data_IF_476304142220
#
_entry.id   IF_476304142220
#
_cell.length_a   1.000
_cell.length_b   1.000
_cell.length_c   1.000
_cell.angle_alpha   90.00
_cell.angle_beta   90.00
_cell.angle_gamma   90.00
#
_symmetry.space_group_name_H-M   'P 1'
#
loop_
_entity.id
_entity.type
_entity.pdbx_description
1 polymer ?
#
# COMPACT_ATOMS: atom_id res chain seq x y z
N UNK A 1 -1.43 12.34 7.57
CA UNK A 1 -0.97 12.87 6.51
C UNK A 1 0.59 11.98 6.59
N UNK A 2 1.15 12.12 5.51
CA UNK A 2 2.38 11.09 5.20
C UNK A 2 2.87 12.11 4.35
N UNK A 3 4.00 12.85 4.48
CA UNK A 3 4.87 13.58 3.26
C UNK A 3 6.25 12.80 3.70
N UNK A 4 6.80 11.77 2.59
CA UNK A 4 7.55 11.28 2.01
C UNK A 4 8.38 12.02 1.25
N UNK A 5 9.95 12.45 1.35
CA UNK A 5 10.74 13.03 0.18
C UNK A 5 11.72 11.81 0.01
N UNK A 6 12.52 11.67 -1.32
CA UNK A 6 13.66 11.07 -1.59
C UNK A 6 14.85 12.10 -2.42
N UNK A 7 15.47 12.16 -1.36
CA UNK A 7 16.41 13.24 -1.27
C UNK A 7 17.76 12.22 -2.43
N UNK A 8 17.32 12.96 -3.71
CA UNK A 8 18.67 12.49 -4.73
C UNK A 8 17.96 11.94 -6.26
N UNK A 9 16.58 11.44 -5.77
CA UNK A 9 15.97 10.84 -7.13
C UNK A 9 14.42 12.19 -6.85
N UNK A 10 14.50 12.95 -6.79
CA UNK A 10 13.61 14.35 -6.52
C UNK A 10 12.23 13.71 -6.02
N UNK A 11 11.66 12.78 -6.10
CA UNK A 11 10.43 12.26 -5.71
C UNK A 11 10.01 12.37 -4.45
N UNK A 12 8.64 13.25 -4.60
CA UNK A 12 7.80 13.92 -3.29
C UNK A 12 6.83 12.97 -3.59
N UNK A 13 5.80 12.07 -2.28
CA UNK A 13 4.47 11.80 -2.11
C UNK A 13 3.92 11.93 -0.90
N UNK A 14 2.64 12.78 -1.16
CA UNK A 14 2.09 13.32 -0.40
C UNK A 14 1.21 12.16 -0.12
N UNK A 15 0.51 11.40 1.04
CA UNK A 15 -0.33 10.27 1.57
C UNK A 15 -1.12 10.50 2.49
N UNK A 16 -2.58 10.76 2.59
CA UNK A 16 -3.63 10.89 3.34
C UNK A 16 -4.73 9.46 3.15
N UNK A 17 -4.43 9.52 4.31
CA UNK A 17 -5.47 8.03 4.28
C UNK A 17 -6.42 7.88 5.63
N UNK A 18 -7.92 8.14 5.59
CA UNK A 18 -8.83 7.85 6.16
C UNK A 18 -9.77 6.23 6.46
N UNK A 19 -9.81 5.94 7.63
CA UNK A 19 -10.53 4.83 7.51
C UNK A 19 -11.53 4.95 8.90
N UNK A 20 -12.63 4.91 8.59
CA UNK A 20 -14.20 4.96 9.20
C UNK A 20 -14.89 4.08 9.41
N UNK A 21 -14.32 2.74 10.75
CA UNK A 21 -15.67 2.13 10.86
C UNK A 21 -16.53 2.76 11.30
N UNK A 22 -17.90 2.46 10.30
CA UNK A 22 -19.11 3.04 10.54
C UNK A 22 -20.06 1.68 11.23
N UNK A 23 -20.01 0.33 11.12
CA UNK A 23 -20.78 -0.33 12.11
C UNK A 23 -19.77 -1.61 12.37
N UNK A 24 -20.14 -1.93 13.66
CA UNK A 24 -19.07 -2.83 14.48
C UNK A 24 -20.60 -3.19 15.37
N UNK A 25 -20.71 -4.60 15.51
CA UNK A 25 -21.96 -5.35 15.60
C UNK A 25 -21.42 -6.51 16.27
N UNK A 26 -21.70 -7.00 17.12
CA UNK A 26 -21.46 -8.62 17.82
C UNK A 26 -22.18 -9.81 17.10
N UNK A 27 -21.63 -10.87 16.78
CA UNK A 27 -22.70 -11.96 16.49
C UNK A 27 -22.60 -12.27 17.49
N UNK A 28 -23.54 -13.62 17.64
CA UNK A 28 -24.60 -14.71 18.59
C UNK A 28 -23.26 -15.14 19.18
N UNK A 29 -22.13 -15.17 18.82
CA UNK A 29 -20.98 -15.91 19.91
C UNK A 29 -20.24 -14.64 20.34
N UNK A 30 -20.61 -13.66 20.18
CA UNK A 30 -19.83 -12.16 20.43
C UNK A 30 -18.41 -12.05 19.80
N UNK A 31 -18.63 -12.04 18.87
CA UNK A 31 -17.74 -12.09 18.12
C UNK A 31 -18.20 -10.87 17.23
N UNK A 32 -16.98 -9.84 17.01
CA UNK A 32 -17.21 -8.25 16.17
C UNK A 32 -17.31 -8.65 14.60
N UNK A 33 -18.37 -8.48 13.89
CA UNK A 33 -18.82 -8.18 12.67
C UNK A 33 -18.37 -6.38 12.48
N UNK A 34 -17.74 -6.28 11.35
CA UNK A 34 -16.91 -4.67 10.79
C UNK A 34 -17.45 -4.27 9.70
N UNK A 35 -18.13 -3.26 9.41
CA UNK A 35 -18.04 -2.85 8.08
C UNK A 35 -17.47 -1.16 8.50
N UNK A 36 -16.37 -1.50 7.30
CA UNK A 36 -14.97 0.09 7.81
C UNK A 36 -15.13 0.78 6.01
N UNK A 37 -15.33 1.82 5.86
CA UNK A 37 -14.53 2.59 4.66
C UNK A 37 -13.49 3.06 4.81
N UNK A 38 -12.82 3.65 3.84
CA UNK A 38 -11.58 3.81 3.58
C UNK A 38 -10.87 4.70 2.47
N UNK A 39 -10.73 5.88 2.62
CA UNK A 39 -10.95 6.90 1.69
C UNK A 39 -9.23 7.51 1.65
N UNK A 40 -8.58 7.00 0.55
CA UNK A 40 -7.06 7.47 0.29
C UNK A 40 -6.71 8.19 -0.59
N UNK A 41 -6.11 9.06 -0.30
CA UNK A 41 -5.27 10.42 -1.66
C UNK A 41 -3.70 10.14 -1.76
N UNK A 42 -3.33 10.01 -2.75
CA UNK A 42 -2.03 10.01 -2.90
C UNK A 42 -1.50 11.33 -3.87
N UNK A 43 -0.20 12.15 -3.79
CA UNK A 43 -0.02 12.71 -4.94
C UNK A 43 1.66 12.88 -4.57
N UNK A 44 2.21 12.12 -6.03
CA UNK A 44 3.13 11.98 -5.81
C UNK A 44 4.08 13.00 -7.54
N UNK A 45 5.18 13.77 -6.78
CA UNK A 45 5.94 14.30 -7.89
C UNK A 45 7.33 13.10 -8.65
N UNK A 46 7.25 12.84 -9.58
CA UNK A 46 8.39 11.88 -9.83
C UNK A 46 8.94 12.85 -10.96
N UNK A 47 10.40 13.19 -9.97
CA UNK A 47 11.74 13.82 -11.14
C UNK A 47 12.22 12.81 -12.35
N UNK A 48 12.35 12.72 -13.04
CA UNK A 48 12.91 11.84 -13.86
C UNK A 48 14.06 12.55 -14.93
N UNK A 49 15.01 13.09 -14.29
CA UNK A 49 15.84 13.85 -15.08
C UNK A 49 17.37 13.22 -15.70
N UNK A 50 16.98 11.96 -15.70
CA UNK A 50 17.97 11.46 -16.44
C UNK A 50 17.79 10.57 -17.50
N UNK A 51 16.38 10.07 -17.63
CA UNK A 51 15.53 9.06 -18.24
C UNK A 51 15.36 9.49 -20.19
N UNK A 52 15.75 8.72 -20.76
CA UNK A 52 15.71 9.25 -21.72
C UNK A 52 14.63 9.28 -22.88
N UNK A 53 13.96 8.62 -21.82
CA UNK A 53 12.43 8.37 -22.34
C UNK A 53 11.39 9.32 -21.83
N UNK A 54 10.62 10.23 -22.41
CA UNK A 54 9.56 11.02 -22.19
C UNK A 54 8.31 10.23 -21.62
N UNK A 55 8.32 8.90 -20.91
CA UNK A 55 7.51 8.12 -21.13
C UNK A 55 7.14 7.66 -19.80
N UNK A 56 7.67 8.51 -18.81
CA UNK A 56 7.25 8.24 -17.66
C UNK A 56 6.56 9.29 -16.88
N UNK A 57 5.18 9.51 -16.05
CA UNK A 57 4.34 10.62 -15.27
C UNK A 57 5.55 11.28 -14.46
N UNK A 58 5.47 13.14 -15.16
CA UNK A 58 6.23 13.61 -13.92
C UNK A 58 5.21 13.90 -12.58
N UNK A 59 4.19 13.68 -12.86
CA UNK A 59 2.95 13.56 -11.62
C UNK A 59 1.94 12.30 -11.47
N UNK A 60 1.92 11.90 -10.31
CA UNK A 60 0.38 10.66 -10.20
C UNK A 60 -0.14 11.47 -8.98
N UNK A 61 -1.35 11.28 -9.59
CA UNK A 61 -2.55 11.35 -8.53
C UNK A 61 -3.62 9.97 -8.80
N UNK A 62 -3.60 9.53 -7.33
CA UNK A 62 -4.53 8.78 -7.09
C UNK A 62 -5.26 8.71 -6.16
N UNK A 63 -6.87 8.67 -5.96
CA UNK A 63 -7.42 8.40 -5.03
C UNK A 63 -8.79 7.35 -5.19
N UNK A 64 -8.34 6.66 -3.74
CA UNK A 64 -9.50 5.88 -3.70
C UNK A 64 -10.74 5.73 -2.50
N UNK A 65 -11.82 4.96 -3.09
CA UNK A 65 -12.36 4.61 -2.26
C UNK A 65 -12.56 3.10 -1.97
N UNK A 66 -12.37 2.71 -0.73
CA UNK A 66 -12.62 0.89 -0.35
C UNK A 66 -13.65 0.88 0.62
N UNK A 67 -14.59 0.08 0.75
CA UNK A 67 -15.36 -0.83 1.44
C UNK A 67 -15.05 -1.91 1.93
N UNK A 68 -14.53 -2.76 3.36
CA UNK A 68 -14.26 -3.30 3.89
C UNK A 68 -15.60 -4.45 5.41
N UNK A 69 -15.78 -5.33 5.12
CA UNK A 69 -15.94 -6.09 5.98
C UNK A 69 -15.81 -7.49 6.25
N UNK A 70 -15.55 -7.03 7.40
CA UNK A 70 -14.79 -8.40 8.13
C UNK A 70 -15.71 -9.10 9.27
N UNK A 71 -15.87 -10.48 9.25
CA UNK A 71 -16.96 -11.16 9.30
C UNK A 71 -16.27 -12.13 10.28
N UNK A 72 -16.45 -12.55 11.51
CA UNK A 72 -15.99 -14.04 11.85
C UNK A 72 -16.89 -15.35 11.46
N UNK A 73 -16.44 -16.03 11.33
CA UNK A 73 -17.31 -17.10 10.77
C UNK A 73 -17.11 -19.16 11.75
N UNK A 74 -16.40 -18.63 12.68
CA UNK A 74 -15.92 -19.30 13.72
C UNK A 74 -14.99 -18.60 14.53
N UNK A 75 -14.88 -19.41 15.56
CA UNK A 75 -13.72 -19.25 16.77
C UNK A 75 -12.07 -18.89 16.07
N UNK A 76 -11.78 -19.65 15.38
CA UNK A 76 -10.95 -19.23 14.34
C UNK A 76 -10.65 -19.20 12.89
N UNK A 77 -11.84 -19.16 12.49
CA UNK A 77 -11.79 -17.96 11.12
C UNK A 77 -12.37 -17.27 11.17
N UNK A 78 -12.14 -16.56 9.91
CA UNK A 78 -12.84 -15.05 9.57
C UNK A 78 -12.64 -14.68 8.53
N UNK A 79 -13.89 -13.82 7.74
CA UNK A 79 -13.16 -13.25 6.44
C UNK A 79 -13.26 -11.82 6.18
N UNK A 80 -12.44 -11.53 5.54
CA UNK A 80 -12.03 -10.11 5.08
C UNK A 80 -12.57 -10.26 3.38
N UNK A 81 -14.01 -9.47 3.48
CA UNK A 81 -14.42 -9.01 1.91
C UNK A 81 -13.92 -7.79 1.78
N UNK A 82 -14.00 -7.28 0.33
CA UNK A 82 -13.12 -6.22 0.16
C UNK A 82 -13.95 -5.49 -1.47
N UNK A 83 -14.39 -4.29 -1.30
CA UNK A 83 -14.57 -3.83 -2.79
C UNK A 83 -14.09 -1.89 -2.44
N UNK A 84 -13.44 -1.70 -3.43
CA UNK A 84 -12.90 -0.45 -3.67
C UNK A 84 -12.79 -0.51 -5.28
N UNK A 85 -12.98 1.34 -5.70
CA UNK A 85 -12.94 2.03 -6.47
C UNK A 85 -11.54 3.25 -6.49
N UNK A 86 -11.18 3.34 -7.25
CA UNK A 86 -10.14 4.83 -7.23
C UNK A 86 -9.74 4.94 -8.93
N UNK A 87 -9.26 6.22 -8.47
CA UNK A 87 -8.67 7.14 -9.71
C UNK A 87 -7.12 7.17 -9.69
N UNK A 88 -6.42 6.73 -11.12
CA UNK A 88 -4.96 6.13 -11.10
C UNK A 88 -4.50 7.47 -12.06
N UNK A 89 -3.95 8.64 -12.25
CA UNK A 89 -3.51 8.87 -13.17
C UNK A 89 -2.60 10.39 -12.99
N UNK A 90 -2.27 10.54 -14.45
CA UNK A 90 -1.60 11.79 -14.07
C UNK A 90 -2.45 13.20 -13.66
N UNK A 91 -2.15 14.37 -12.72
CA UNK A 91 -3.48 15.30 -12.77
C UNK A 91 -4.36 15.76 -14.03
N UNK A 92 -3.72 15.80 -15.20
CA UNK A 92 -4.04 16.53 -16.56
C UNK A 92 -4.89 15.37 -17.32
N UNK A 93 -4.74 14.07 -17.27
CA UNK A 93 -4.98 13.22 -17.94
C UNK A 93 -5.73 12.14 -17.44
N UNK A 94 -6.77 12.63 -16.13
CA UNK A 94 -7.91 12.02 -15.99
C UNK A 94 -9.11 11.53 -16.77
N UNK A 95 -9.07 10.18 -17.38
CA UNK A 95 -10.48 9.77 -18.02
C UNK A 95 -11.11 8.55 -17.48
N UNK A 96 -11.92 8.23 -17.79
CA UNK A 96 -12.74 6.97 -17.26
C UNK A 96 -11.85 5.64 -17.77
N UNK A 97 -11.24 5.61 -17.98
CA UNK A 97 -9.85 4.63 -18.25
C UNK A 97 -8.63 4.77 -16.87
N UNK A 98 -9.00 5.66 -16.29
CA UNK A 98 -8.36 5.61 -15.06
C UNK A 98 -8.86 5.19 -14.14
N UNK A 99 -10.25 4.99 -13.99
CA UNK A 99 -10.83 4.53 -13.05
C UNK A 99 -10.42 2.86 -12.89
N UNK A 100 -9.58 2.17 -11.82
CA UNK A 100 -9.64 1.04 -11.69
C UNK A 100 -10.21 0.50 -10.68
N UNK A 101 -10.80 -0.36 -10.60
CA UNK A 101 -11.72 -1.36 -9.44
C UNK A 101 -11.19 -2.69 -9.09
N UNK A 102 -11.24 -2.53 -7.66
CA UNK A 102 -10.49 -3.61 -7.20
C UNK A 102 -11.74 -4.24 -6.31
N UNK A 103 -11.52 -5.92 -5.98
CA UNK A 103 -12.42 -6.70 -4.80
C UNK A 103 -12.08 -7.62 -4.46
N UNK A 104 -12.50 -8.43 -3.19
CA UNK A 104 -11.68 -9.61 -3.06
C UNK A 104 -12.40 -10.16 -1.83
N UNK A 105 -11.80 -11.48 -1.94
CA UNK A 105 -12.77 -12.00 -0.24
C UNK A 105 -10.95 -13.17 0.11
N UNK A 106 -11.02 -12.57 0.77
CA UNK A 106 -9.84 -13.75 2.21
C UNK A 106 -10.75 -14.18 3.06
N UNK A 107 -10.32 -15.55 3.12
CA UNK A 107 -10.27 -15.95 4.17
C UNK A 107 -9.45 -16.90 5.27
N UNK A 108 -9.17 -15.92 6.73
CA UNK A 108 -8.11 -15.98 7.59
C UNK A 108 -8.41 -17.10 9.10
N UNK A 109 -7.23 -17.81 8.82
CA UNK A 109 -7.30 -18.71 9.77
C UNK A 109 -5.84 -17.77 11.39
N UNK A 110 -6.69 -17.86 12.03
CA UNK A 110 -6.10 -17.57 13.39
C UNK A 110 -5.00 -18.42 14.22
N UNK A 111 -3.63 -18.98 13.47
CA UNK A 111 -3.16 -19.73 14.24
C UNK A 111 -2.60 -19.75 15.70
N UNK A 112 -2.66 -18.58 15.74
CA UNK A 112 -1.95 -17.79 17.44
C UNK A 112 -2.60 -16.71 17.90
N UNK A 113 -2.80 -16.51 19.13
CA UNK A 113 -2.78 -15.27 19.45
C UNK A 113 -2.20 -14.05 18.74
N UNK A 114 -1.34 -14.18 18.25
CA UNK A 114 -0.51 -13.55 17.51
C UNK A 114 -0.26 -14.01 15.63
N UNK A 115 -0.65 -14.23 15.73
CA UNK A 115 -0.10 -15.11 14.08
C UNK A 115 -1.88 -15.59 13.46
N UNK A 116 -1.99 -14.64 12.24
CA UNK A 116 -3.29 -14.92 10.84
C UNK A 116 -2.50 -15.16 10.09
N UNK A 117 -3.24 -15.94 9.43
CA UNK A 117 -2.67 -16.55 7.70
C UNK A 117 -3.70 -16.57 7.07
N UNK A 118 -3.95 -16.09 5.95
CA UNK A 118 -4.90 -15.96 5.25
C UNK A 118 -4.61 -16.48 3.48
N UNK A 119 -6.05 -16.93 3.20
CA UNK A 119 -5.48 -16.93 1.52
C UNK A 119 -7.10 -16.50 0.74
N UNK A 120 -7.15 -16.37 -0.29
CA UNK A 120 -8.13 -16.19 -1.06
C UNK A 120 -8.09 -15.09 -2.28
N UNK A 121 -9.42 -15.08 -3.26
CA UNK A 121 -8.80 -14.15 -4.22
C UNK A 121 -9.36 -12.90 -4.37
N UNK A 122 -9.01 -12.12 -5.13
CA UNK A 122 -9.49 -10.64 -5.61
C UNK A 122 -9.39 -10.57 -7.50
N UNK A 123 -10.10 -9.83 -7.32
CA UNK A 123 -10.38 -9.07 -8.83
C UNK A 123 -10.23 -7.89 -9.23
N UNK A 124 -9.51 -7.16 -10.11
CA UNK A 124 -8.98 -6.39 -10.13
C UNK A 124 -9.24 -5.93 -12.17
N UNK A 125 -9.58 -5.02 -12.26
CA UNK A 125 -9.55 -4.35 -13.63
C UNK A 125 -8.19 -3.31 -13.89
N UNK A 126 -7.09 -3.23 -13.25
CA UNK A 126 -6.06 -3.12 -13.76
C UNK A 126 -5.39 -3.35 -14.89
N UNK A 127 -5.49 -4.60 -15.62
CA UNK A 127 -4.92 -5.16 -16.77
C UNK A 127 -6.07 -4.60 -18.20
N UNK A 128 -6.92 -3.72 -18.21
CA UNK A 128 -7.45 -3.48 -18.75
C UNK A 128 -8.98 -4.82 -19.14
N UNK A 129 -9.13 -5.56 -18.30
CA UNK A 129 -10.50 -6.63 -18.26
C UNK A 129 -10.07 -6.84 -16.81
N UNK A 130 -11.34 -7.81 -16.51
CA UNK A 130 -11.48 -7.97 -15.11
C UNK A 130 -10.70 -9.35 -15.21
N UNK A 131 -9.70 -9.06 -13.76
CA UNK A 131 -8.89 -10.48 -13.76
C UNK A 131 -8.67 -10.96 -12.59
N UNK A 132 -8.98 -11.90 -12.00
CA UNK A 132 -8.99 -12.48 -10.66
C UNK A 132 -7.82 -12.98 -10.58
N UNK A 133 -6.83 -12.71 -9.13
CA UNK A 133 -5.54 -12.50 -8.53
C UNK A 133 -5.59 -13.68 -7.55
N UNK A 134 -5.08 -14.27 -6.80
CA UNK A 134 -4.64 -15.18 -5.76
C UNK A 134 -4.12 -13.76 -4.60
N UNK A 135 -5.06 -13.74 -3.33
CA UNK A 135 -4.17 -13.25 -2.16
C UNK A 135 -4.32 -14.09 -0.94
N UNK A 136 -3.10 -13.38 -0.70
CA UNK A 136 -2.34 -13.61 0.70
C UNK A 136 -2.18 -12.83 1.57
N UNK A 137 -2.53 -13.28 2.82
CA UNK A 137 -3.03 -12.38 4.08
C UNK A 137 -1.75 -13.06 5.04
N UNK A 138 -1.04 -12.57 5.75
CA UNK A 138 -0.32 -12.32 6.65
C UNK A 138 -0.01 -11.78 8.11
N UNK A 139 -0.60 -11.95 9.06
CA UNK A 139 -0.30 -10.55 10.11
C UNK A 139 0.03 -11.59 11.37
N UNK A 140 1.70 -11.30 11.67
CA UNK A 140 2.13 -11.55 12.52
C UNK A 140 2.44 -10.41 13.69
N UNK A 141 2.07 -10.34 15.16
CA UNK A 141 2.58 -9.45 16.14
C UNK A 141 3.06 -9.84 17.02
N UNK A 142 4.08 -9.38 17.66
CA UNK A 142 4.62 -9.68 18.88
C UNK A 142 4.58 -8.64 19.71
N UNK A 143 4.10 -8.08 20.67
CA UNK A 143 3.58 -7.45 21.66
C UNK A 143 4.27 -7.47 23.00
N UNK A 144 4.83 -5.96 23.45
CA UNK A 144 5.48 -6.26 24.20
C UNK A 144 6.16 -4.58 24.51
N UNK A 145 7.09 -5.06 25.68
CA UNK A 145 8.09 -3.75 25.43
C UNK A 145 9.11 -3.82 23.80
N UNK A 146 9.15 -4.95 23.09
CA UNK A 146 9.34 -5.12 21.83
C UNK A 146 8.39 -5.74 21.10
N UNK A 147 8.87 -4.86 20.07
CA UNK A 147 7.21 -5.40 18.86
C UNK A 147 7.73 -5.75 17.58
N UNK A 148 7.16 -6.83 17.17
CA UNK A 148 7.61 -7.17 15.76
C UNK A 148 6.50 -7.53 15.43
N UNK A 149 6.69 -6.80 13.73
CA UNK A 149 5.22 -7.02 12.88
C UNK A 149 5.61 -7.22 11.57
N UNK A 150 4.59 -8.63 11.12
CA UNK A 150 4.86 -8.50 9.50
C UNK A 150 3.56 -8.45 9.30
N UNK A 151 3.65 -8.07 8.01
CA UNK A 151 2.24 -7.61 7.45
C UNK A 151 2.40 -7.99 5.83
N UNK A 152 1.45 -8.74 5.10
CA UNK A 152 1.78 -9.00 3.62
C UNK A 152 -0.02 -8.34 2.83
N UNK A 153 -0.63 -7.97 3.73
CA UNK A 153 -2.18 -7.68 3.74
C UNK A 153 -2.45 -6.65 2.48
N UNK A 154 -1.75 -5.02 2.69
CA UNK A 154 -1.38 -4.31 1.35
C UNK A 154 -0.34 -3.95 0.97
N UNK A 155 0.85 -4.42 1.05
CA UNK A 155 2.24 -4.67 1.13
C UNK A 155 2.85 -5.25 1.85
N UNK A 156 3.95 -5.63 1.34
CA UNK A 156 5.02 -5.97 2.27
C UNK A 156 5.50 -5.19 3.48
N UNK A 157 5.47 -5.52 4.44
CA UNK A 157 6.34 -4.58 5.76
C UNK A 157 7.11 -5.60 6.93
N UNK A 158 8.23 -5.15 7.30
CA UNK A 158 8.56 -6.33 8.20
C UNK A 158 9.38 -5.07 9.32
N UNK A 159 8.88 -5.05 10.46
CA UNK A 159 9.52 -4.03 11.05
C UNK A 159 9.91 -4.98 12.63
N UNK A 160 10.29 -4.05 13.33
CA UNK A 160 10.73 -4.42 14.69
C UNK A 160 10.28 -3.01 15.67
N UNK A 161 10.29 -2.92 17.12
CA UNK A 161 10.06 -1.95 17.02
C UNK A 161 10.40 -1.85 18.90
N UNK A 162 11.08 -0.58 19.69
CA UNK A 162 10.98 -0.73 21.02
C UNK A 162 10.12 0.28 21.49
N UNK A 163 9.29 0.30 22.91
CA UNK A 163 8.96 1.25 23.53
C UNK A 163 9.79 1.56 24.61
N UNK A 164 10.03 2.69 24.76
CA UNK A 164 11.39 3.39 25.72
C UNK A 164 10.14 4.52 26.32
N UNK A 165 9.61 3.61 27.12
CA UNK A 165 8.39 4.41 28.56
C UNK A 165 7.35 4.39 27.35
N UNK A 166 6.05 5.80 28.40
CA UNK A 166 5.01 5.74 27.55
C UNK A 166 4.60 7.00 26.48
N UNK A 167 5.33 7.00 26.14
CA UNK A 167 5.40 8.25 25.17
C UNK A 167 6.09 7.81 23.55
N UNK A 168 7.74 7.19 24.27
CA UNK A 168 8.30 6.93 22.85
C UNK A 168 8.59 6.14 22.81
N UNK A 169 8.63 5.52 21.11
CA UNK A 169 8.67 4.14 20.46
C UNK A 169 9.53 4.19 19.35
N UNK A 170 10.99 3.64 19.52
CA UNK A 170 11.59 3.80 18.47
C UNK A 170 11.06 2.50 17.59
N UNK A 171 11.04 2.54 15.91
CA UNK A 171 10.46 1.65 15.27
C UNK A 171 11.60 1.45 14.00
N UNK A 172 12.04 0.50 13.72
CA UNK A 172 12.97 -0.06 12.41
C UNK A 172 11.93 -0.70 11.59
N UNK A 173 11.87 -0.06 10.29
CA UNK A 173 11.31 -0.63 9.12
C UNK A 173 12.40 -1.40 8.61
N UNK A 174 12.61 -2.39 8.47
CA UNK A 174 13.57 -3.50 7.89
C UNK A 174 13.35 -3.60 6.31
N UNK A 175 12.16 -4.05 6.13
CA UNK A 175 12.02 -3.51 4.74
C UNK A 175 10.26 -3.47 4.40
N UNK A 176 9.90 -2.38 3.83
CA UNK A 176 8.22 -1.81 3.15
C UNK A 176 8.52 -1.86 1.54
N UNK A 177 7.67 -2.52 1.38
CA UNK A 177 7.62 -2.74 -0.49
C UNK A 177 6.30 -2.19 -0.51
N UNK A 178 6.14 -1.04 -1.52
CA UNK A 178 4.32 -0.72 -2.01
C UNK A 178 5.22 -0.52 -3.35
N UNK A 179 3.64 0.58 -3.96
CA UNK A 179 4.07 0.64 -5.49
C UNK A 179 3.13 2.03 -5.54
N UNK A 180 3.09 2.62 -6.20
CA UNK A 180 2.63 3.95 -6.59
C UNK A 180 2.03 3.25 -8.36
N UNK A 181 1.05 3.34 -9.35
CA UNK A 181 0.61 3.13 -10.60
C UNK A 181 -0.27 4.07 -10.81
N UNK A 182 0.05 4.64 -12.57
CA UNK A 182 -1.04 5.42 -13.44
C UNK A 182 -1.54 4.85 -14.67
N UNK A 183 -2.69 4.76 -14.74
CA UNK A 183 -3.15 4.94 -16.12
C UNK A 183 -3.29 6.20 -17.00
N UNK A 184 -2.07 5.95 -17.93
CA UNK A 184 -1.48 6.75 -19.08
C UNK A 184 -2.04 6.36 -20.66
N UNK A 185 -2.77 7.35 -21.37
CA UNK A 185 -2.77 7.56 -22.89
C UNK A 185 -1.10 7.32 -23.81
N UNK A 186 -0.69 6.73 -24.47
CA UNK A 186 0.50 7.04 -25.02
C UNK A 186 0.29 6.20 -26.52
N UNK A 187 0.21 6.63 -27.32
CA UNK A 187 -0.04 6.84 -28.94
C UNK A 187 -1.50 6.23 -29.28
N UNK A 188 -2.31 7.01 -28.30
CA UNK A 188 -3.70 5.86 -28.28
C UNK A 188 -3.87 4.25 -27.63
N UNK A 189 -2.80 4.14 -27.00
CA UNK A 189 -2.58 3.15 -26.39
C UNK A 189 -2.90 3.30 -24.94
N UNK A 190 -4.40 2.72 -24.71
CA UNK A 190 -3.92 2.58 -22.86
C UNK A 190 -2.55 2.06 -22.24
N UNK A 191 -2.07 2.48 -21.38
CA UNK A 191 -0.69 1.73 -21.06
C UNK A 191 -1.28 1.96 -19.45
N UNK A 192 -0.41 1.55 -18.39
CA UNK A 192 -0.02 0.78 -16.78
C UNK A 192 1.14 1.88 -16.81
N UNK A 193 1.68 2.44 -16.21
CA UNK A 193 2.86 2.52 -15.60
C UNK A 193 2.64 1.84 -14.09
N UNK A 194 3.67 1.15 -13.71
CA UNK A 194 3.37 1.08 -12.01
C UNK A 194 5.39 0.87 -11.75
N UNK A 195 5.03 1.55 -10.52
CA UNK A 195 6.74 1.43 -10.03
C UNK A 195 6.75 1.08 -8.82
N UNK A 196 7.33 -0.07 -7.89
CA UNK A 196 7.56 -0.42 -7.18
C UNK A 196 9.05 0.17 -6.61
N UNK A 197 8.74 -0.19 -4.86
CA UNK A 197 9.66 0.70 -3.92
C UNK A 197 10.20 -0.24 -3.45
N UNK A 198 11.75 -0.44 -2.66
CA UNK A 198 11.72 -1.23 -1.28
C UNK A 198 12.12 -0.14 -0.67
N UNK A 199 11.79 -0.30 1.08
CA UNK A 199 12.64 0.71 1.64
C UNK A 199 13.11 0.11 3.02
N UNK A 200 13.82 1.07 3.67
CA UNK A 200 14.10 0.53 4.94
C UNK A 200 14.75 1.78 5.89
N UNK A 201 14.51 2.37 6.62
CA UNK A 201 13.94 3.33 7.72
C UNK A 201 13.75 3.18 8.90
N UNK A 202 14.49 4.22 10.08
CA UNK A 202 14.59 4.04 11.41
C UNK A 202 13.37 5.02 11.71
N UNK A 203 12.11 5.30 12.72
CA UNK A 203 11.28 5.33 12.63
C UNK A 203 10.65 5.91 14.06
N UNK A 204 11.16 6.93 14.59
CA UNK A 204 11.19 7.69 16.18
C UNK A 204 9.25 7.93 15.65
N UNK A 205 9.01 7.28 16.57
CA UNK A 205 7.51 7.93 17.10
C UNK A 205 6.80 8.43 18.60
N UNK A 206 6.19 9.63 18.88
CA UNK A 206 6.00 10.38 20.03
C UNK A 206 4.59 10.50 20.00
N UNK A 207 4.20 10.14 21.24
CA UNK A 207 2.59 10.50 21.35
C UNK A 207 2.51 11.47 22.13
N UNK A 208 1.46 12.01 21.62
CA UNK A 208 1.24 13.43 21.43
C UNK A 208 -0.64 13.42 21.98
N UNK A 209 -0.89 13.03 23.23
CA UNK A 209 -1.89 12.63 24.15
C UNK A 209 -2.71 11.10 23.81
N UNK A 210 -3.56 11.05 23.93
CA UNK A 210 -4.37 9.65 23.66
C UNK A 210 -4.37 8.98 22.62
N UNK A 211 -4.16 9.61 21.76
CA UNK A 211 -4.99 9.04 19.99
C UNK A 211 -4.54 9.90 19.08
N UNK A 212 -3.23 10.40 19.60
CA UNK A 212 -2.19 11.16 18.29
C UNK A 212 -0.71 10.79 18.60
N UNK A 213 0.10 10.14 17.55
CA UNK A 213 1.65 9.94 17.71
C UNK A 213 2.23 11.21 16.04
N UNK A 214 3.31 11.80 16.37
CA UNK A 214 4.08 12.11 15.56
C UNK A 214 4.97 10.86 15.26
N UNK A 215 5.46 11.11 13.82
CA UNK A 215 6.37 10.40 13.40
C UNK A 215 7.28 10.78 12.67
N UNK A 216 8.53 10.11 12.57
CA UNK A 216 9.56 10.67 11.47
C UNK A 216 10.42 9.22 10.95
N UNK A 217 10.35 8.97 9.75
CA UNK A 217 11.05 8.23 9.18
C UNK A 217 12.74 8.41 8.05
N UNK A 218 13.61 8.22 8.80
CA UNK A 218 14.79 8.13 7.82
C UNK A 218 15.59 6.73 7.53
N UNK A 219 15.75 6.85 6.56
CA UNK A 219 16.40 5.63 5.89
C UNK A 219 16.70 5.43 4.26
N UNK A 220 16.97 4.48 4.12
CA UNK A 220 17.09 4.17 2.41
C UNK A 220 15.99 3.84 1.42
N UNK A 221 15.65 4.10 0.11
CA UNK A 221 15.37 3.54 -0.57
C UNK A 221 16.53 3.19 -1.75
N UNK A 222 15.67 1.11 -1.32
CA UNK A 222 17.05 0.35 -1.75
C UNK A 222 17.14 -0.10 -3.58
N UNK A 223 15.67 0.22 -3.76
CA UNK A 223 15.05 -0.24 -5.03
C UNK A 223 13.86 0.58 -5.55
N UNK A 224 13.64 0.86 -6.52
CA UNK A 224 12.84 1.73 -7.12
C UNK A 224 12.53 1.38 -8.63
N UNK A 225 11.72 0.45 -8.98
CA UNK A 225 11.72 -0.16 -10.99
C UNK A 225 10.62 0.88 -11.10
N UNK A 226 10.60 0.92 -12.10
CA UNK A 226 9.36 1.55 -13.54
C UNK A 226 9.10 1.34 -14.36
N UNK A 227 7.90 0.50 -14.63
CA UNK A 227 7.10 -0.12 -15.79
C UNK A 227 6.38 0.42 -16.35
N UNK A 228 6.29 0.68 -17.81
CA UNK A 228 5.31 1.00 -18.67
C UNK A 228 5.00 -0.12 -19.29
N UNK A 229 3.51 -0.52 -19.06
CA UNK A 229 3.21 -1.61 -19.56
C UNK A 229 1.45 -1.97 -20.21
N UNK A 230 1.82 -2.30 -21.41
CA UNK A 230 0.21 -2.40 -22.20
C UNK A 230 -0.77 -2.92 -20.89
N UNK A 231 -1.76 -2.27 -21.07
CA UNK A 231 -3.25 -2.47 -20.07
C UNK A 231 -3.75 -3.86 -20.75
N UNK A 232 -3.39 -4.85 -20.80
CA UNK A 232 -3.62 -6.20 -21.33
C UNK A 232 -2.96 -7.21 -20.53
N UNK A 233 -3.90 -8.63 -20.67
CA UNK A 233 -2.81 -9.46 -19.46
C UNK A 233 -2.03 -9.72 -20.35
N UNK A 234 -1.80 -9.98 -21.58
CA UNK A 234 -0.63 -10.17 -22.65
C UNK A 234 0.83 -9.56 -21.99
N UNK A 235 0.08 -8.17 -22.24
CA UNK A 235 1.28 -7.27 -21.29
C UNK A 235 1.90 -7.41 -20.18
N UNK A 236 0.97 -7.77 -19.12
CA UNK A 236 1.18 -8.50 -17.77
C UNK A 236 2.44 -9.43 -17.93
N UNK A 237 1.66 -10.59 -18.35
CA UNK A 237 2.42 -11.57 -18.43
C UNK A 237 3.99 -11.50 -19.24
N UNK A 238 3.72 -10.90 -20.62
CA UNK A 238 5.12 -10.40 -21.22
C UNK A 238 5.93 -9.54 -20.18
N UNK A 239 5.60 -9.01 -19.62
CA UNK A 239 6.35 -7.85 -18.53
C UNK A 239 6.78 -8.76 -17.30
N UNK A 240 6.45 -9.73 -16.77
CA UNK A 240 6.50 -10.31 -15.69
C UNK A 240 7.57 -11.70 -15.91
N UNK A 241 7.49 -12.50 -17.44
CA UNK A 241 8.51 -13.34 -17.75
C UNK A 241 9.62 -12.10 -18.88
N UNK A 242 9.69 -11.32 -19.18
CA UNK A 242 10.40 -10.88 -20.14
C UNK A 242 11.53 -10.70 -19.42
N UNK A 243 13.17 -10.83 -19.42
CA UNK A 243 14.05 -10.18 -19.58
C UNK A 243 14.61 -9.11 -20.18
N UNK A 244 13.61 -7.83 -19.97
CA UNK A 244 14.02 -6.66 -20.09
C UNK A 244 15.07 -5.84 -19.18
N UNK A 245 16.02 -5.62 -19.96
CA UNK A 245 16.73 -4.25 -18.67
C UNK A 245 15.62 -3.24 -18.52
N UNK A 246 14.95 -3.52 -17.57
CA UNK A 246 14.28 -2.32 -16.14
C UNK A 246 14.99 -1.33 -15.73
N UNK A 247 15.10 -0.05 -16.01
CA UNK A 247 15.48 1.05 -15.44
C UNK A 247 15.26 1.09 -14.09
N UNK A 248 16.59 0.97 -13.50
CA UNK A 248 16.95 0.89 -12.53
C UNK A 248 17.14 1.98 -11.86
N UNK A 249 16.84 2.65 -10.78
CA UNK A 249 17.35 3.83 -9.99
C UNK A 249 17.83 3.55 -9.19
N UNK A 250 19.03 4.61 -9.20
CA UNK A 250 20.05 4.32 -7.67
C UNK A 250 19.00 4.79 -6.48
N UNK A 251 19.96 3.73 -5.30
CA UNK A 251 19.62 3.72 -4.32
C UNK A 251 19.65 5.27 -3.29
N UNK A 252 18.60 5.40 -2.84
CA UNK A 252 18.24 7.32 -2.51
C UNK A 252 18.07 7.12 -1.12
N UNK A 253 18.09 8.41 -0.30
CA UNK A 253 17.75 8.25 0.97
C UNK A 253 16.22 8.89 1.09
N UNK A 254 15.80 7.97 2.08
CA UNK A 254 14.59 8.44 2.35
C UNK A 254 14.25 9.28 3.57
N UNK A 255 13.38 9.89 3.39
CA UNK A 255 12.80 10.56 4.25
C UNK A 255 11.15 10.81 4.60
N UNK A 256 10.53 10.96 5.61
CA UNK A 256 9.34 10.63 5.71
C UNK A 256 8.87 11.61 7.37
N UNK A 257 7.65 12.35 7.33
CA UNK A 257 7.03 12.52 8.17
C UNK A 257 5.64 12.65 8.48
N UNK A 258 5.09 12.21 10.14
CA UNK A 258 3.71 12.54 9.41
C UNK A 258 2.77 12.14 10.66
N UNK A 259 1.10 12.31 11.21
CA UNK A 259 0.59 12.31 12.49
C UNK A 259 -0.18 10.94 12.00
N UNK A 260 -0.13 10.17 12.98
CA UNK A 260 -1.35 8.98 12.86
C UNK A 260 -2.34 9.77 14.29
N UNK A 261 -3.86 9.27 14.32
CA UNK A 261 -4.63 9.57 14.72
C UNK A 261 -5.57 8.42 14.91
N UNK A 262 -6.44 8.32 15.75
CA UNK A 262 -7.02 7.03 16.07
C UNK A 262 -7.01 5.77 16.47
N UNK A 263 -5.80 5.31 17.11
CA UNK A 263 -5.43 4.31 17.44
C UNK A 263 -5.50 4.00 19.52
#
# INVERSE_FOLDING_TARGET
EICACLVGSEMCIRDRAYTLPFSLKQNASGQPVMWSASVRGTYAMLNNRQMALDIHPDEVLSGSLNLTHVRPLSKKWYMIASLGAGIYSAPDAITWQSVLVNGGVIFVYKCRKNLDIGVGAGLTNSFGVPIAMPMFFLNWQLSGNYEVNVNLSSGVEVSGAVRLGDRFKLRLVAMEMDGISSVMDVEGKSMIYASVMMRSYLCPEYKIGKKSCLYLGIGGNWLRSGDLTKRTLKGFVDNMFSDKDDPYFNPTVYFSAGVKCGF
#
